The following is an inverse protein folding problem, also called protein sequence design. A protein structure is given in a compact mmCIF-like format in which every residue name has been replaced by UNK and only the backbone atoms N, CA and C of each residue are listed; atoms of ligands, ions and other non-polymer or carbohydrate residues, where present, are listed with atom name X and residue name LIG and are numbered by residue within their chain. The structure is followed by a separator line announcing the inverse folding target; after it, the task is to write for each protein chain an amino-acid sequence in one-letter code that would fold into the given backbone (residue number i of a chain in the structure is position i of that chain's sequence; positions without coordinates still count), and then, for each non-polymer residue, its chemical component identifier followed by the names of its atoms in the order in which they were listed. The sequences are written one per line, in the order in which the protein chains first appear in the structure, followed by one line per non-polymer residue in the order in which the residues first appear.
data_IF_445022713068
#
_entry.id   IF_445022713068
#
_cell.length_a   1.000
_cell.length_b   1.000
_cell.length_c   1.000
_cell.angle_alpha   90.00
_cell.angle_beta   90.00
_cell.angle_gamma   90.00
#
_symmetry.space_group_name_H-M   'P 1'
#
loop_
_entity.id
_entity.type
_entity.pdbx_description
1 polymer ?
#
# COMPACT_ATOMS: atom_id res chain seq x y z
N UNK A 1 2.89 25.03 14.51
CA UNK A 1 3.09 23.42 14.85
C UNK A 1 3.14 22.88 13.61
N UNK A 2 4.70 22.89 13.34
CA UNK A 2 5.58 22.54 11.76
C UNK A 2 5.77 20.62 12.18
N UNK A 3 4.63 20.15 11.48
CA UNK A 3 4.77 18.42 10.92
C UNK A 3 5.97 18.42 10.25
N UNK A 4 7.12 17.93 10.32
CA UNK A 4 8.14 17.73 9.71
C UNK A 4 7.73 15.69 9.29
N UNK A 5 7.54 15.79 8.18
CA UNK A 5 7.30 14.72 7.09
C UNK A 5 8.70 13.77 7.96
N UNK A 6 8.15 12.55 8.53
CA UNK A 6 9.27 12.15 9.03
C UNK A 6 8.66 10.78 7.48
N UNK A 7 10.32 10.49 7.01
CA UNK A 7 10.48 9.56 5.84
C UNK A 7 10.18 7.91 6.02
N UNK A 8 8.87 7.85 6.38
CA UNK A 8 8.65 6.64 6.67
C UNK A 8 8.84 5.44 6.02
N UNK A 9 8.48 5.29 4.46
CA UNK A 9 8.56 4.63 3.23
C UNK A 9 9.40 4.91 2.37
N UNK A 10 10.39 4.34 1.82
CA UNK A 10 11.36 4.53 1.17
C UNK A 10 10.97 3.57 -0.07
N UNK A 11 11.23 4.24 -1.81
CA UNK A 11 10.91 3.15 -2.72
C UNK A 11 9.55 3.91 -3.37
N UNK A 12 9.39 2.79 -4.45
CA UNK A 12 8.29 2.59 -5.12
C UNK A 12 7.39 1.30 -4.87
N UNK A 13 6.35 1.22 -5.16
CA UNK A 13 5.18 -0.16 -5.11
C UNK A 13 4.04 0.10 -6.35
N UNK A 14 4.14 -1.07 -6.74
CA UNK A 14 2.34 -1.16 -7.81
C UNK A 14 2.14 -2.02 -7.01
N UNK A 15 1.19 -1.33 -6.07
CA UNK A 15 -0.31 -2.37 -5.95
C UNK A 15 -1.35 -2.79 -7.09
N UNK A 16 -1.51 -4.38 -6.98
CA UNK A 16 -2.02 -4.72 -7.85
C UNK A 16 -3.33 -5.38 -6.95
N UNK A 17 -4.68 -4.66 -7.49
CA UNK A 17 -5.81 -5.06 -6.93
C UNK A 17 -6.87 -5.56 -7.74
N UNK A 18 -7.84 -6.10 -7.22
CA UNK A 18 -9.11 -6.22 -7.92
C UNK A 18 -10.08 -5.49 -7.26
N UNK A 19 -11.03 -4.74 -8.12
CA UNK A 19 -12.65 -3.86 -7.43
C UNK A 19 -13.34 -4.40 -8.58
N UNK A 20 -14.44 -4.41 -7.72
CA UNK A 20 -15.81 -5.12 -8.94
C UNK A 20 -15.27 -6.41 -10.01
N UNK A 21 -14.39 -7.38 -9.87
CA UNK A 21 -14.11 -8.64 -10.84
C UNK A 21 -12.86 -7.33 -11.64
N UNK A 22 -12.49 -5.91 -11.80
CA UNK A 22 -11.80 -5.42 -12.41
C UNK A 22 -10.09 -5.69 -12.33
N UNK A 23 -9.11 -5.61 -12.41
CA UNK A 23 -7.74 -5.62 -12.26
C UNK A 23 -7.45 -4.04 -12.55
N UNK A 24 -6.75 -3.76 -11.37
CA UNK A 24 -5.90 -2.20 -11.28
C UNK A 24 -4.70 -2.14 -10.68
N UNK A 25 -4.23 -0.74 -10.36
CA UNK A 25 -2.67 -1.08 -10.50
C UNK A 25 -2.80 0.48 -9.80
N UNK A 26 -2.46 0.53 -8.80
CA UNK A 26 -1.81 1.99 -8.37
C UNK A 26 -0.56 1.92 -7.83
N UNK A 27 0.05 2.76 -8.43
CA UNK A 27 2.19 3.12 -8.16
C UNK A 27 1.95 4.16 -6.69
N UNK A 28 2.48 3.21 -5.51
CA UNK A 28 2.45 4.62 -4.58
C UNK A 28 4.18 4.81 -4.37
N UNK A 29 4.24 6.16 -3.95
CA UNK A 29 5.68 6.64 -3.13
C UNK A 29 5.96 6.76 -2.02
N UNK A 30 6.79 7.54 -1.01
CA UNK A 30 7.31 7.78 -0.44
C UNK A 30 6.29 8.74 0.56
N UNK A 31 5.14 8.10 1.42
CA UNK A 31 4.00 8.68 2.14
C UNK A 31 3.32 8.69 1.34
N UNK A 32 2.76 7.87 0.33
CA UNK A 32 1.68 8.11 -0.12
C UNK A 32 0.68 6.56 1.05
N UNK A 33 -0.60 6.26 0.94
CA UNK A 33 -1.38 5.44 1.74
C UNK A 33 -2.19 4.39 0.44
N UNK A 34 -2.44 3.34 0.81
CA UNK A 34 -3.47 2.53 -0.19
C UNK A 34 -4.30 1.66 0.64
N UNK A 35 -5.82 1.78 0.94
CA UNK A 35 -6.57 0.72 1.71
C UNK A 35 -7.27 -0.35 1.04
N UNK A 36 -6.71 -1.20 1.40
CA UNK A 36 -7.43 -2.57 0.57
C UNK A 36 -8.90 -2.49 1.36
N UNK A 37 -9.94 -2.48 0.73
CA UNK A 37 -11.11 -2.68 1.69
C UNK A 37 -11.40 -4.29 1.47
N UNK A 38 -12.24 -4.59 2.34
CA UNK A 38 -13.14 -6.17 3.09
C UNK A 38 -13.10 -6.59 1.47
N UNK A 39 -12.55 -7.98 1.49
CA UNK A 39 -12.57 -8.61 0.23
C UNK A 39 -11.55 -8.07 -0.66
N UNK A 40 -10.94 -6.90 -0.71
CA UNK A 40 -10.34 -6.37 -1.93
C UNK A 40 -8.53 -7.56 -1.74
N UNK A 41 -8.70 -8.19 -2.85
CA UNK A 41 -7.89 -9.38 -3.56
C UNK A 41 -6.38 -8.12 -3.93
N UNK A 42 -5.31 -7.92 -3.35
CA UNK A 42 -3.89 -6.99 -3.55
C UNK A 42 -2.62 -7.92 -3.63
N UNK A 43 -1.66 -7.66 -4.57
CA UNK A 43 -0.91 -7.83 -4.39
C UNK A 43 0.16 -6.88 -4.74
N UNK A 44 1.67 -6.77 -4.16
CA UNK A 44 3.12 -5.45 -3.46
C UNK A 44 3.93 -5.89 -4.84
N UNK A 45 3.96 -5.12 -5.51
CA UNK A 45 5.10 -5.02 -6.69
C UNK A 45 5.91 -4.12 -6.92
N UNK A 46 7.41 -4.12 -6.41
CA UNK A 46 8.12 -2.74 -6.08
C UNK A 46 8.67 -3.38 -7.05
N UNK A 47 9.16 -2.42 -7.62
CA UNK A 47 10.01 -2.12 -8.99
C UNK A 47 11.41 -2.56 -8.85
N UNK A 48 11.71 -2.33 -7.58
CA UNK A 48 12.94 -1.93 -6.57
C UNK A 48 12.70 -2.46 -4.98
N UNK A 49 14.05 -1.94 -4.38
CA UNK A 49 13.84 -2.09 -2.74
C UNK A 49 12.90 -1.09 -2.11
N UNK A 50 11.76 -1.35 -1.88
CA UNK A 50 10.73 -0.69 -0.95
C UNK A 50 10.71 -1.31 0.33
N UNK A 51 10.44 -0.28 1.24
CA UNK A 51 10.23 -0.61 2.79
C UNK A 51 8.24 -0.25 2.92
N UNK A 52 7.63 -1.03 2.97
CA UNK A 52 6.15 -0.56 3.28
C UNK A 52 5.48 -1.44 4.76
N UNK A 53 4.59 -0.04 5.14
CA UNK A 53 4.53 -0.43 6.63
C UNK A 53 2.49 -1.30 6.27
N UNK A 54 2.45 -2.00 6.79
CA UNK A 54 1.30 -3.08 6.53
C UNK A 54 0.78 -2.59 7.96
N UNK A 55 -0.12 -2.28 8.23
CA UNK A 55 -1.52 -1.79 9.32
C UNK A 55 -2.69 -3.01 8.96
N UNK A 56 -2.56 -3.86 9.81
CA UNK A 56 -3.88 -4.67 10.05
C UNK A 56 -4.04 -4.81 11.00
N UNK A 57 -5.61 -5.03 10.69
CA UNK A 57 -6.44 -5.14 12.62
C UNK A 57 -6.13 -6.38 12.45
N UNK A 58 -5.59 -7.11 13.80
CA UNK A 58 -5.53 -8.40 13.82
C UNK A 58 -6.97 -9.62 13.75
N UNK A 59 -7.66 -9.97 12.76
CA UNK A 59 -8.58 -10.49 12.32
C UNK A 59 -8.83 -12.12 13.14
N UNK A 60 -8.74 -12.50 14.92
CA UNK A 60 -9.17 -14.13 14.69
C UNK A 60 -10.17 -14.00 14.42
N UNK A 61 -10.68 -14.80 13.01
CA UNK A 61 -11.60 -15.80 12.64
C UNK A 61 -11.08 -17.39 12.67
#
# INVERSE_FOLDING_TARGET
MTVRRSSWCDGTVDMHYREAGEERIATLGAGDSFFAGIGCEHVAHPPGEARILVIERAGRV
#
